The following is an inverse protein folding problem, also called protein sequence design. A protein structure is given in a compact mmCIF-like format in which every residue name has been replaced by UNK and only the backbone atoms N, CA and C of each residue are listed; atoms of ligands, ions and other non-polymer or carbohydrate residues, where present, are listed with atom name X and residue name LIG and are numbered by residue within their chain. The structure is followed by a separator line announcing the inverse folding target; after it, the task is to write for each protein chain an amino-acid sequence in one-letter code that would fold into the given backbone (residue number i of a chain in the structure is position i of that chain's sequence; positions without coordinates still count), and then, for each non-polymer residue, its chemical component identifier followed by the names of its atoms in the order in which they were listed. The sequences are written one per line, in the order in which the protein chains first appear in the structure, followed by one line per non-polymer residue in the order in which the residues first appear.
data_IF_692297965075
#
_entry.id   IF_692297965075
#
_cell.length_a   1.000
_cell.length_b   1.000
_cell.length_c   1.000
_cell.angle_alpha   90.00
_cell.angle_beta   90.00
_cell.angle_gamma   90.00
#
_symmetry.space_group_name_H-M   'P 1'
#
loop_
_entity.id
_entity.type
_entity.pdbx_description
1 polymer ?
#
# COMPACT_ATOMS: atom_id res chain seq x y z
N UNK A 1 23.73 23.65 17.61
CA UNK A 1 22.46 22.21 18.13
C UNK A 1 22.59 22.26 19.97
N UNK A 2 21.27 22.48 19.74
CA UNK A 2 20.82 22.52 21.88
C UNK A 2 21.13 21.11 22.06
N UNK A 3 21.59 20.81 23.17
CA UNK A 3 21.58 19.47 24.03
C UNK A 3 20.48 18.27 23.39
N UNK A 4 19.78 19.07 23.59
CA UNK A 4 17.97 17.97 23.61
C UNK A 4 18.28 17.86 22.01
N UNK A 5 18.62 18.10 21.12
CA UNK A 5 18.49 17.54 19.61
C UNK A 5 19.81 16.94 19.44
N UNK A 6 20.69 17.00 19.80
CA UNK A 6 21.55 16.21 19.86
C UNK A 6 21.97 14.77 20.50
N UNK A 7 20.64 14.90 21.67
CA UNK A 7 20.31 13.30 22.20
C UNK A 7 19.36 12.97 21.39
N UNK A 8 18.23 13.62 20.79
CA UNK A 8 17.33 13.06 19.79
C UNK A 8 17.77 12.57 18.44
N UNK A 9 18.92 13.23 18.30
CA UNK A 9 19.43 12.89 16.52
C UNK A 9 20.15 11.46 17.11
N UNK A 10 20.85 11.13 18.63
CA UNK A 10 21.98 10.64 18.88
C UNK A 10 20.82 9.22 18.99
N UNK A 11 19.64 9.05 19.63
CA UNK A 11 18.73 8.34 19.97
C UNK A 11 18.11 7.52 18.88
N UNK A 12 17.72 8.24 17.43
CA UNK A 12 17.62 8.08 16.18
C UNK A 12 18.57 7.34 15.47
N UNK A 13 19.83 7.94 15.92
CA UNK A 13 20.68 7.33 15.33
C UNK A 13 21.00 5.54 15.52
N UNK A 14 21.15 5.72 16.95
CA UNK A 14 21.34 4.15 17.31
C UNK A 14 20.18 3.34 17.58
N UNK A 15 18.79 3.46 16.96
CA UNK A 15 17.85 2.85 16.44
C UNK A 15 18.07 2.60 15.25
N UNK A 16 18.45 3.28 14.35
CA UNK A 16 18.72 3.01 12.43
C UNK A 16 19.93 2.25 12.99
N UNK A 17 21.14 1.74 13.60
CA UNK A 17 22.17 0.97 13.52
C UNK A 17 21.47 0.10 13.67
N UNK A 18 20.32 -0.78 14.82
CA UNK A 18 19.72 -1.89 15.14
C UNK A 18 18.78 -1.98 13.48
N UNK A 19 17.91 -0.93 13.40
CA UNK A 19 16.81 -1.51 12.79
C UNK A 19 16.66 -0.33 11.18
N UNK A 20 17.95 -0.12 10.96
CA UNK A 20 17.50 0.26 9.54
C UNK A 20 17.77 -0.44 8.50
N UNK A 21 17.27 -1.58 8.21
CA UNK A 21 17.40 -2.36 7.28
C UNK A 21 15.66 -2.41 6.86
N UNK A 22 14.58 -2.30 7.90
CA UNK A 22 13.24 -1.85 7.73
C UNK A 22 13.01 -0.88 7.24
N UNK A 23 13.96 0.17 6.61
CA UNK A 23 13.90 1.96 6.85
C UNK A 23 14.42 2.07 5.38
N UNK A 24 15.90 1.86 5.17
CA UNK A 24 16.61 1.75 4.02
C UNK A 24 15.91 0.91 2.57
N UNK A 25 16.20 1.32 1.58
CA UNK A 25 15.54 0.79 0.25
C UNK A 25 14.57 -0.45 0.40
N UNK A 26 13.29 -0.22 1.60
CA UNK A 26 12.58 -0.68 1.63
C UNK A 26 10.90 0.12 0.26
N UNK A 27 10.11 -0.62 0.27
CA UNK A 27 9.22 0.54 -0.07
C UNK A 27 7.70 -0.13 0.39
N UNK A 28 6.76 0.59 0.33
CA UNK A 28 5.40 1.27 0.67
C UNK A 28 4.99 -0.04 0.86
N UNK A 29 4.25 -0.71 1.78
CA UNK A 29 3.69 -2.21 1.64
C UNK A 29 2.30 -2.39 1.41
N UNK A 30 1.81 -3.57 0.68
CA UNK A 30 0.19 -3.41 -0.35
C UNK A 30 -0.48 -3.52 1.32
N UNK A 31 -0.39 -3.73 2.54
CA UNK A 31 -0.38 -3.90 3.54
C UNK A 31 -1.08 -2.35 4.17
N UNK A 32 -2.31 -2.53 4.59
CA UNK A 32 -3.20 -0.94 5.32
C UNK A 32 -2.14 -0.99 6.58
N UNK A 33 -2.55 0.13 7.37
CA UNK A 33 -2.15 0.49 8.44
C UNK A 33 -2.42 -0.34 9.80
N UNK A 34 -2.02 -1.35 10.44
CA UNK A 34 -2.69 -1.56 11.11
C UNK A 34 -2.46 -0.95 12.62
N UNK A 35 -3.38 -1.41 13.61
CA UNK A 35 -3.96 -0.69 15.24
C UNK A 35 -2.82 -0.70 15.80
N UNK A 36 -1.65 -1.24 15.38
CA UNK A 36 -0.18 -1.38 16.30
C UNK A 36 0.72 -0.67 15.48
N UNK A 37 0.53 -0.23 14.34
CA UNK A 37 1.73 0.52 13.84
C UNK A 37 1.72 0.04 11.99
N UNK A 38 2.45 0.28 11.28
CA UNK A 38 2.49 -0.14 9.92
C UNK A 38 3.79 -0.91 9.59
N UNK A 39 3.47 -1.15 8.14
CA UNK A 39 4.25 -2.43 7.33
C UNK A 39 5.18 -1.48 6.38
N UNK A 40 6.55 -1.98 6.44
CA UNK A 40 7.42 -1.64 5.35
C UNK A 40 7.82 -2.82 4.55
N UNK A 41 8.43 -3.47 2.61
CA UNK A 41 8.43 -4.37 2.21
C UNK A 41 9.55 -4.21 1.62
N UNK A 42 10.53 -5.26 1.54
CA UNK A 42 11.13 -5.74 0.35
C UNK A 42 11.05 -7.22 -0.29
N UNK A 43 11.60 -7.37 -1.29
CA UNK A 43 11.33 -9.32 -2.09
C UNK A 43 11.46 -10.10 -0.72
N UNK A 44 9.87 -10.74 -0.60
CA UNK A 44 10.17 -12.02 0.36
C UNK A 44 10.23 -11.45 1.85
N UNK A 45 10.24 -10.29 2.44
CA UNK A 45 10.65 -9.54 3.63
C UNK A 45 9.42 -8.48 3.65
N UNK A 46 8.87 -8.68 5.07
CA UNK A 46 7.92 -7.63 5.47
C UNK A 46 8.67 -7.27 6.65
N UNK A 47 8.60 -6.39 7.34
CA UNK A 47 9.15 -4.86 8.56
C UNK A 47 7.99 -4.49 9.30
N UNK A 48 7.24 -5.20 10.49
CA UNK A 48 6.06 -5.07 11.18
C UNK A 48 6.52 -3.95 11.98
N UNK A 49 6.24 -2.89 11.78
CA UNK A 49 6.81 -1.43 12.64
C UNK A 49 6.07 -1.54 13.71
N UNK A 50 6.31 -2.05 15.11
CA UNK A 50 5.38 -2.39 16.04
C UNK A 50 5.46 -0.52 17.26
N UNK A 51 4.60 0.06 16.85
CA UNK A 51 4.57 1.58 17.52
C UNK A 51 3.63 1.56 18.91
N UNK A 52 3.02 0.60 18.73
CA UNK A 52 1.56 0.00 19.97
C UNK A 52 1.79 -1.15 20.04
N UNK A 53 3.10 -1.68 21.08
CA UNK A 53 3.14 -3.09 21.48
C UNK A 53 1.58 -3.28 22.49
N UNK A 54 0.99 -4.35 22.03
CA UNK A 54 -0.18 -5.24 22.39
C UNK A 54 0.05 -5.22 23.82
N UNK A 55 -0.79 -5.68 25.22
CA UNK A 55 -0.54 -5.51 26.37
C UNK A 55 -0.77 -7.40 26.19
N UNK A 56 -1.25 -8.10 25.61
CA UNK A 56 -1.65 -9.32 25.54
C UNK A 56 -0.64 -9.95 24.67
N UNK A 57 0.35 -9.58 24.63
CA UNK A 57 1.49 -10.16 24.05
C UNK A 57 1.52 -10.70 22.43
N UNK A 58 -0.07 -10.08 21.92
CA UNK A 58 -0.41 -10.95 20.83
C UNK A 58 -0.79 -9.87 19.57
N UNK A 59 -0.09 -10.22 18.66
CA UNK A 59 0.61 -9.16 17.34
C UNK A 59 -0.77 -9.47 16.30
N UNK A 60 -1.89 -8.98 16.44
CA UNK A 60 -2.81 -9.23 14.87
C UNK A 60 -2.24 -8.97 13.39
N UNK A 61 -1.42 -9.75 12.81
CA UNK A 61 -1.48 -9.30 11.22
C UNK A 61 -2.72 -9.24 10.05
N UNK A 62 -3.43 -8.49 10.14
CA UNK A 62 -4.49 -8.59 9.51
C UNK A 62 -4.62 -9.08 7.61
N UNK A 63 -5.25 -9.37 7.35
CA UNK A 63 -5.39 -9.41 6.18
C UNK A 63 -4.30 -9.61 4.50
N UNK A 64 -3.46 -10.89 5.46
CA UNK A 64 -2.24 -11.35 4.22
C UNK A 64 -2.17 -12.43 4.45
N UNK A 65 -1.94 -13.28 2.91
CA UNK A 65 -1.95 -14.73 3.01
C UNK A 65 -0.30 -14.89 2.24
N UNK A 66 0.17 -15.25 3.13
CA UNK A 66 1.76 -15.40 2.84
C UNK A 66 1.64 -17.16 3.17
N UNK A 67 3.09 -17.70 2.86
CA UNK A 67 3.36 -18.84 3.07
C UNK A 67 4.57 -18.32 4.05
N UNK A 68 4.80 -18.50 5.24
CA UNK A 68 6.09 -18.20 6.48
C UNK A 68 6.79 -18.67 6.40
N UNK A 69 7.83 -18.43 6.65
CA UNK A 69 9.21 -18.88 6.40
C UNK A 69 9.38 -18.37 7.82
N UNK A 70 9.86 -17.37 8.17
CA UNK A 70 10.31 -16.92 9.73
C UNK A 70 9.71 -15.93 10.09
N UNK A 71 9.59 -15.65 11.73
CA UNK A 71 9.38 -14.48 12.46
C UNK A 71 10.26 -14.20 13.01
N UNK A 72 10.46 -13.18 13.12
CA UNK A 72 11.68 -12.57 14.00
C UNK A 72 11.94 -11.24 14.59
N UNK A 73 12.66 -10.45 16.02
CA UNK A 73 12.46 -9.42 15.47
C UNK A 73 13.62 -9.25 15.01
N UNK A 74 13.74 -8.20 14.65
CA UNK A 74 15.40 -7.47 13.73
C UNK A 74 16.32 -7.55 14.75
N UNK A 75 16.17 -7.12 15.73
CA UNK A 75 17.14 -7.28 17.06
C UNK A 75 17.54 -8.27 17.33
N UNK A 76 16.83 -9.54 17.10
CA UNK A 76 17.64 -10.73 17.46
C UNK A 76 16.78 -12.06 16.39
N UNK A 77 17.57 -11.90 15.08
CA UNK A 77 17.35 -12.84 14.13
C UNK A 77 17.52 -14.50 14.39
N UNK A 78 18.32 -15.15 15.72
CA UNK A 78 18.26 -15.91 15.98
C UNK A 78 16.61 -16.81 16.62
N UNK A 79 15.81 -15.60 17.54
CA UNK A 79 14.75 -16.08 18.00
C UNK A 79 13.45 -16.40 16.95
N UNK A 80 12.77 -17.29 17.33
CA UNK A 80 11.94 -17.59 16.17
C UNK A 80 10.54 -16.80 16.91
N UNK A 81 9.97 -16.56 16.38
CA UNK A 81 8.42 -16.43 16.89
C UNK A 81 7.75 -17.20 16.87
N UNK A 82 6.44 -17.35 17.44
CA UNK A 82 5.78 -18.53 17.28
C UNK A 82 4.37 -17.56 16.16
N UNK A 83 3.51 -18.41 15.18
CA UNK A 83 2.38 -17.57 15.23
C UNK A 83 1.35 -18.47 14.84
N UNK A 84 0.15 -18.33 14.71
CA UNK A 84 -1.53 -19.35 14.25
C UNK A 84 -1.97 -18.57 13.24
N UNK A 85 -2.38 -18.97 12.65
CA UNK A 85 -3.39 -18.96 11.51
C UNK A 85 -5.07 -18.81 11.83
N UNK A 86 -5.94 -17.10 11.59
CA UNK A 86 -6.89 -17.29 11.93
C UNK A 86 -7.99 -16.51 11.03
N UNK A 87 -8.04 -17.21 10.51
CA UNK A 87 -8.55 -17.04 8.97
C UNK A 87 -7.98 -16.39 8.26
N UNK A 88 -7.79 -14.65 7.68
CA UNK A 88 -7.17 -14.12 7.06
C UNK A 88 -6.40 -13.49 7.64
N UNK A 89 -6.11 -13.69 9.30
CA UNK A 89 -4.98 -12.86 10.03
C UNK A 89 -3.93 -14.03 10.49
N UNK A 90 -3.46 -13.40 11.05
CA UNK A 90 -1.54 -14.35 11.68
C UNK A 90 -1.77 -13.31 13.15
N UNK A 91 -2.01 -14.22 13.88
CA UNK A 91 -1.43 -14.23 15.31
C UNK A 91 0.14 -14.03 15.62
N UNK A 92 0.37 -13.67 16.11
CA UNK A 92 2.24 -13.82 16.17
C UNK A 92 2.35 -13.36 17.63
N UNK A 93 2.86 -14.43 18.35
CA UNK A 93 3.05 -14.71 19.74
C UNK A 93 4.18 -13.58 20.27
N UNK A 94 4.05 -12.27 20.61
CA UNK A 94 5.52 -11.44 20.68
C UNK A 94 6.31 -11.95 21.84
N UNK A 95 7.65 -11.41 21.50
CA UNK A 95 8.79 -11.66 22.71
C UNK A 95 8.81 -10.91 24.02
N UNK A 96 8.39 -11.36 25.13
CA UNK A 96 8.76 -10.83 26.63
C UNK A 96 10.16 -10.56 26.56
N UNK A 97 10.86 -9.52 26.02
CA UNK A 97 12.18 -8.83 26.12
C UNK A 97 12.24 -7.48 26.66
N UNK A 98 14.18 -7.72 27.59
CA UNK A 98 14.06 -6.21 27.75
C UNK A 98 14.77 -5.27 26.54
N UNK A 99 14.71 -5.83 25.38
CA UNK A 99 15.27 -4.95 24.52
C UNK A 99 13.90 -4.49 23.48
N UNK A 100 12.67 -4.77 23.81
CA UNK A 100 11.97 -4.07 23.26
C UNK A 100 12.05 -2.13 22.83
N UNK A 101 11.99 -2.41 22.10
CA UNK A 101 12.27 -0.15 22.21
C UNK A 101 10.88 0.11 22.18
N UNK A 102 10.80 1.42 23.14
CA UNK A 102 9.30 2.18 23.78
C UNK A 102 9.03 2.90 22.66
N UNK A 103 9.56 3.02 21.60
CA UNK A 103 8.87 3.85 20.39
C UNK A 103 8.28 3.34 18.91
N UNK A 104 9.50 2.04 18.62
CA UNK A 104 8.70 1.40 18.08
C UNK A 104 9.76 -0.06 17.72
N UNK A 105 9.51 -1.31 18.10
CA UNK A 105 10.19 -3.02 17.73
C UNK A 105 9.94 -3.11 16.52
N UNK A 106 11.30 -3.51 15.74
CA UNK A 106 11.12 -3.83 14.57
C UNK A 106 10.40 -5.33 14.30
N UNK A 107 9.58 -5.96 13.88
CA UNK A 107 9.46 -7.71 13.83
C UNK A 107 9.75 -7.85 12.18
N UNK A 108 10.77 -8.90 11.71
CA UNK A 108 11.14 -9.40 10.50
C UNK A 108 9.94 -10.75 10.16
N UNK A 109 9.07 -10.27 9.15
CA UNK A 109 7.88 -11.52 8.81
C UNK A 109 8.92 -11.76 7.22
N UNK A 110 9.24 -13.14 6.95
CA UNK A 110 10.04 -13.66 6.27
C UNK A 110 8.90 -14.73 5.55
N UNK A 111 8.95 -14.70 4.15
CA UNK A 111 7.93 -15.74 3.75
C UNK A 111 8.46 -15.93 2.23
N UNK A 112 8.42 -17.47 1.85
CA UNK A 112 8.11 -17.76 0.43
C UNK A 112 7.05 -17.50 -0.59
N UNK A 113 7.65 -17.93 -1.84
CA UNK A 113 6.20 -17.55 -2.83
C UNK A 113 5.81 -16.08 -3.47
N UNK A 114 4.24 -16.04 -3.21
CA UNK A 114 3.94 -14.51 -3.45
C UNK A 114 3.31 -13.84 -2.32
N UNK A 115 3.30 -13.13 -1.89
CA UNK A 115 2.62 -12.25 -1.37
C UNK A 115 0.79 -11.93 -1.75
N UNK A 116 0.19 -12.19 -1.07
CA UNK A 116 -1.69 -12.16 -1.30
C UNK A 116 -2.23 -11.24 -0.43
N UNK A 117 -2.18 -10.15 -0.61
CA UNK A 117 -3.05 -9.49 0.78
C UNK A 117 -4.53 -9.03 -0.18
N UNK A 118 -5.40 -9.30 1.25
CA UNK A 118 -7.06 -9.09 1.17
C UNK A 118 -7.53 -8.04 1.04
N UNK A 119 -6.53 -6.74 2.00
CA UNK A 119 -6.75 -5.69 2.25
C UNK A 119 -6.79 -4.36 0.73
N UNK A 120 -6.31 -5.01 -0.01
CA UNK A 120 -6.07 -4.36 -1.57
C UNK A 120 -6.71 -4.99 -2.07
N UNK A 121 -7.64 -4.05 -2.18
CA UNK A 121 -9.26 -3.86 -2.92
C UNK A 121 -9.53 -4.13 -4.30
N UNK A 122 -9.09 -5.74 -4.62
CA UNK A 122 -8.80 -6.09 -5.49
C UNK A 122 -10.51 -5.88 -6.31
N UNK A 123 -10.78 -5.01 -7.73
CA UNK A 123 -11.86 -4.68 -8.37
C UNK A 123 -11.72 -6.21 -9.02
N UNK A 124 -12.99 -6.63 -9.12
CA UNK A 124 -13.74 -8.23 -9.67
C UNK A 124 -14.82 -7.90 -10.65
N UNK A 125 -14.88 -8.34 -11.85
CA UNK A 125 -16.20 -8.15 -12.75
C UNK A 125 -17.14 -8.19 -12.10
N UNK A 126 -18.44 -7.66 -12.26
CA UNK A 126 -19.97 -8.22 -12.10
C UNK A 126 -19.84 -9.17 -13.24
N UNK A 127 -21.72 -10.00 -12.93
CA UNK A 127 -22.29 -10.84 -13.61
C UNK A 127 -21.91 -10.62 -15.00
N UNK A 128 -21.91 -9.43 -15.36
CA UNK A 128 -21.88 -8.82 -17.16
C UNK A 128 -20.25 -8.89 -17.00
N UNK A 129 -19.63 -9.34 -16.37
CA UNK A 129 -18.22 -9.18 -17.01
C UNK A 129 -17.19 -7.50 -16.90
N UNK A 130 -18.15 -6.34 -15.97
CA UNK A 130 -17.49 -4.92 -16.70
C UNK A 130 -16.81 -4.97 -14.53
N UNK A 131 -15.75 -4.15 -14.89
CA UNK A 131 -15.28 -4.01 -13.78
C UNK A 131 -16.11 -2.23 -13.15
N UNK A 132 -16.37 -2.22 -12.36
CA UNK A 132 -16.72 -1.12 -11.94
C UNK A 132 -15.70 0.06 -10.97
N UNK A 133 -14.98 1.13 -11.31
CA UNK A 133 -13.91 1.43 -10.72
C UNK A 133 -14.27 2.99 -10.15
N UNK A 134 -14.66 2.96 -8.62
CA UNK A 134 -15.06 4.39 -8.12
C UNK A 134 -13.81 4.76 -7.19
N UNK A 135 -13.76 5.83 -6.74
CA UNK A 135 -13.29 6.55 -6.05
C UNK A 135 -13.54 5.58 -4.41
N UNK A 136 -14.37 5.20 -3.96
CA UNK A 136 -14.40 4.34 -2.63
C UNK A 136 -13.57 2.40 -2.62
N UNK A 137 -13.56 2.23 -4.24
CA UNK A 137 -12.50 1.13 -4.06
C UNK A 137 -11.26 1.18 -4.80
N UNK A 138 -10.56 2.57 -4.80
CA UNK A 138 -9.59 2.82 -5.37
C UNK A 138 -8.46 2.81 -3.92
N UNK A 139 -7.31 2.16 -4.32
CA UNK A 139 -6.00 2.84 -3.58
C UNK A 139 -6.04 4.62 -3.48
N UNK A 140 -5.76 5.62 -2.55
CA UNK A 140 -5.65 6.57 -3.04
C UNK A 140 -3.99 7.17 -2.77
N UNK A 141 -3.45 7.40 -3.92
CA UNK A 141 -2.40 8.47 -3.75
C UNK A 141 -2.40 9.74 -2.95
N UNK A 142 -2.13 10.57 -2.13
CA UNK A 142 -1.65 11.56 -1.70
C UNK A 142 -0.63 12.29 -1.77
N UNK A 143 -0.77 13.92 -2.13
CA UNK A 143 -0.22 14.82 -1.72
C UNK A 143 -0.21 15.37 -0.63
N UNK A 144 0.87 15.83 0.06
CA UNK A 144 0.74 16.57 1.28
C UNK A 144 1.36 17.95 1.05
N UNK A 145 0.81 19.16 1.49
CA UNK A 145 0.90 21.02 1.38
C UNK A 145 0.54 21.28 2.23
N UNK A 146 1.21 22.01 3.31
CA UNK A 146 1.07 22.82 4.24
C UNK A 146 2.00 24.35 4.19
N UNK A 147 2.07 25.28 5.21
CA UNK A 147 2.49 26.42 5.46
C UNK A 147 3.82 26.21 6.42
N UNK A 148 3.54 24.85 7.50
CA UNK A 148 4.01 24.36 8.61
C UNK A 148 4.18 22.75 8.53
N UNK A 149 5.23 22.44 9.33
CA UNK A 149 4.54 21.07 9.93
C UNK A 149 2.79 20.44 10.44
N UNK A 150 2.58 21.70 10.88
CA UNK A 150 1.16 21.24 11.88
C UNK A 150 -0.06 21.34 10.47
N UNK A 151 0.01 22.07 9.65
CA UNK A 151 -0.81 22.93 8.35
C UNK A 151 -1.11 21.94 7.36
N UNK A 152 -0.53 20.24 7.62
CA UNK A 152 -0.03 19.77 6.34
C UNK A 152 -1.29 19.36 6.08
N UNK A 153 -2.10 19.79 4.77
CA UNK A 153 -3.08 19.12 4.21
C UNK A 153 -2.65 18.04 3.05
N UNK A 154 -3.62 16.71 3.03
CA UNK A 154 -3.25 15.93 2.21
C UNK A 154 -4.66 15.93 0.70
N UNK A 155 -4.15 16.05 -0.12
CA UNK A 155 -5.05 15.92 -2.06
C UNK A 155 -4.54 14.64 -2.93
N UNK A 156 -5.84 14.07 -2.76
CA UNK A 156 -5.73 13.17 -3.90
C UNK A 156 -5.23 13.41 -4.95
N UNK A 157 -4.10 12.84 -5.14
CA UNK A 157 -3.60 13.28 -6.79
C UNK A 157 -3.35 12.42 -7.88
N UNK A 158 -3.69 10.92 -6.85
CA UNK A 158 -3.89 9.76 -8.17
C UNK A 158 -4.58 8.71 -7.18
N UNK A 159 -5.47 7.78 -8.11
CA UNK A 159 -6.46 6.37 -7.96
C UNK A 159 -5.63 6.04 -8.84
N UNK A 160 -5.96 4.52 -7.66
CA UNK A 160 -4.87 3.27 -8.56
C UNK A 160 -5.79 2.14 -8.05
N UNK A 161 -6.62 0.93 -9.24
CA UNK A 161 -6.84 -0.27 -8.96
C UNK A 161 -6.25 -1.37 -9.39
N UNK A 162 -6.37 -1.88 -8.41
CA UNK A 162 -6.15 -3.99 -8.80
C UNK A 162 -6.84 -4.37 -9.24
N UNK A 163 -7.19 -5.07 -10.67
CA UNK A 163 -7.99 -6.02 -10.82
C UNK A 163 -7.64 -7.42 -10.66
N UNK A 164 -9.10 -7.76 -10.55
CA UNK A 164 -8.66 -9.88 -10.42
C UNK A 164 -8.24 -9.66 -12.36
N UNK A 165 -7.59 -11.43 -12.46
CA UNK A 165 -7.27 -12.04 -13.80
C UNK A 165 -8.71 -11.96 -14.20
N UNK A 166 -8.50 -11.17 -15.43
CA UNK A 166 -9.57 -11.07 -16.75
C UNK A 166 -9.39 -11.81 -17.98
N UNK A 167 -10.12 -12.27 -18.87
CA UNK A 167 -10.32 -13.10 -20.10
C UNK A 167 -9.83 -12.11 -20.65
N UNK A 168 -8.88 -12.40 -22.30
CA UNK A 168 -8.07 -12.30 -23.18
C UNK A 168 -9.29 -11.03 -24.00
N UNK A 169 -9.62 -10.02 -23.76
CA UNK A 169 -11.02 -9.11 -24.35
C UNK A 169 -10.47 -7.91 -24.02
N UNK A 170 -11.23 -7.55 -25.36
CA UNK A 170 -10.88 -5.57 -25.64
C UNK A 170 -12.04 -5.04 -24.41
N UNK A 171 -11.55 -4.17 -23.10
CA UNK A 171 -12.21 -3.49 -22.33
C UNK A 171 -12.12 -1.74 -23.07
N UNK A 172 -13.56 -1.11 -23.30
CA UNK A 172 -13.68 0.02 -22.92
C UNK A 172 -13.92 0.58 -21.66
N UNK A 173 -13.41 1.80 -21.11
CA UNK A 173 -13.35 2.54 -20.07
C UNK A 173 -14.23 3.94 -20.76
N UNK A 174 -15.73 3.66 -19.87
CA UNK A 174 -16.08 4.93 -19.76
C UNK A 174 -15.99 5.71 -18.50
N UNK A 175 -16.10 6.75 -18.77
CA UNK A 175 -16.27 7.69 -17.44
C UNK A 175 -17.61 8.41 -17.47
N UNK A 176 -17.93 8.35 -15.91
CA UNK A 176 -18.85 8.57 -15.12
C UNK A 176 -18.69 10.13 -14.97
N UNK A 177 -17.94 10.98 -15.12
CA UNK A 177 -17.73 12.22 -14.75
C UNK A 177 -17.73 13.36 -15.97
N UNK A 178 -17.84 14.52 -16.37
CA UNK A 178 -17.45 15.30 -16.72
C UNK A 178 -16.34 16.05 -16.32
N UNK A 179 -15.40 16.09 -17.06
CA UNK A 179 -13.67 16.46 -17.00
C UNK A 179 -13.52 17.41 -17.40
N UNK A 180 -13.34 18.89 -17.24
CA UNK A 180 -12.56 19.53 -18.41
C UNK A 180 -10.77 20.02 -18.29
N UNK A 181 -10.40 18.88 -17.65
CA UNK A 181 -8.64 18.74 -17.84
C UNK A 181 -8.53 17.33 -18.13
N UNK A 182 -7.10 17.37 -19.24
CA UNK A 182 -6.82 16.04 -19.39
C UNK A 182 -5.81 15.21 -18.46
N UNK A 183 -6.38 13.76 -18.74
CA UNK A 183 -5.75 12.88 -17.57
C UNK A 183 -4.94 11.89 -18.17
N UNK A 184 -4.09 11.17 -17.45
CA UNK A 184 -3.16 10.51 -17.65
C UNK A 184 -3.78 9.13 -17.13
N UNK A 185 -4.41 8.23 -17.84
CA UNK A 185 -4.24 7.19 -17.48
C UNK A 185 -3.14 5.50 -17.75
N UNK A 186 -2.93 5.17 -16.77
CA UNK A 186 -1.65 4.13 -16.74
C UNK A 186 -2.04 2.58 -16.30
N UNK A 187 -2.45 1.63 -17.79
CA UNK A 187 -3.02 0.17 -17.60
C UNK A 187 -1.67 -0.60 -17.61
N UNK A 188 -1.17 -1.48 -16.90
CA UNK A 188 -0.18 -2.59 -16.84
C UNK A 188 1.08 -2.22 -16.94
N UNK A 189 1.50 -0.14 -17.07
CA UNK A 189 2.89 0.18 -17.13
C UNK A 189 2.88 0.95 -19.03
N UNK A 190 1.49 0.93 -19.50
CA UNK A 190 1.33 1.51 -20.62
C UNK A 190 0.05 2.51 -20.27
N UNK A 191 0.58 4.21 -20.71
CA UNK A 191 0.16 5.22 -20.92
C UNK A 191 -0.84 5.61 -21.83
N UNK A 192 -2.23 6.26 -21.85
CA UNK A 192 -2.69 6.81 -22.37
C UNK A 192 -3.32 7.81 -21.96
N UNK A 193 -3.44 9.02 -22.79
CA UNK A 193 -3.79 10.76 -22.51
C UNK A 193 -5.29 10.50 -23.02
N UNK A 194 -6.18 10.84 -22.03
CA UNK A 194 -7.35 10.79 -21.98
C UNK A 194 -8.09 12.70 -22.10
N UNK A 195 -8.61 13.13 -23.42
CA UNK A 195 -8.74 14.42 -23.38
C UNK A 195 -10.39 14.63 -22.48
N UNK A 196 -10.27 16.23 -21.88
CA UNK A 196 -11.67 16.36 -21.59
C UNK A 196 -13.27 15.83 -22.22
N UNK A 197 -13.20 15.92 -23.06
CA UNK A 197 -14.33 15.30 -24.48
C UNK A 197 -14.13 13.78 -24.66
N UNK A 198 -13.23 13.06 -24.99
CA UNK A 198 -13.30 11.74 -24.83
C UNK A 198 -13.48 10.56 -23.52
N UNK A 199 -14.62 10.25 -23.94
CA UNK A 199 -15.87 9.56 -22.86
C UNK A 199 -15.44 7.88 -22.92
N UNK A 200 -14.46 7.50 -23.95
CA UNK A 200 -14.60 5.94 -24.72
C UNK A 200 -12.81 5.20 -24.63
N UNK A 201 -12.37 4.58 -24.54
CA UNK A 201 -11.24 4.33 -24.83
C UNK A 201 -10.88 2.46 -24.95
N UNK A 202 -10.43 1.73 -26.03
CA UNK A 202 -10.43 0.61 -25.73
C UNK A 202 -8.88 0.05 -24.91
N UNK A 203 -8.94 -0.56 -24.54
CA UNK A 203 -7.49 -1.04 -23.89
C UNK A 203 -7.44 -2.79 -23.61
N UNK A 204 -6.02 -3.30 -23.82
CA UNK A 204 -6.20 -4.62 -23.41
C UNK A 204 -5.62 -5.29 -22.49
N UNK A 205 -6.19 -5.92 -21.37
CA UNK A 205 -6.00 -6.37 -20.10
C UNK A 205 -5.05 -8.12 -20.37
N UNK A 206 -4.23 -8.20 -18.98
CA UNK A 206 -3.71 -9.20 -19.05
C UNK A 206 -4.31 -10.06 -18.79
N UNK A 207 -4.03 -11.85 -19.16
CA UNK A 207 -4.64 -12.70 -19.03
C UNK A 207 -4.01 -13.41 -17.25
N UNK A 208 -2.93 -13.64 -17.48
CA UNK A 208 -2.20 -14.24 -16.66
C UNK A 208 -1.49 -13.81 -15.09
N UNK A 209 -1.72 -12.41 -14.78
CA UNK A 209 -1.33 -11.99 -14.22
C UNK A 209 -2.41 -10.97 -13.69
N UNK A 210 -2.13 -10.03 -12.40
CA UNK A 210 -3.20 -8.77 -12.21
C UNK A 210 -3.08 -7.89 -12.70
N UNK A 211 -4.10 -6.88 -13.06
CA UNK A 211 -4.04 -5.84 -13.77
C UNK A 211 -4.43 -4.60 -12.81
N UNK A 212 -3.09 -3.95 -13.06
CA UNK A 212 -2.87 -2.10 -12.49
C UNK A 212 -3.25 -1.14 -13.26
N UNK A 213 -4.01 -0.91 -12.79
CA UNK A 213 -5.16 0.55 -13.90
C UNK A 213 -4.80 1.79 -12.36
N UNK A 214 -3.77 2.84 -12.65
CA UNK A 214 -4.37 4.19 -12.03
C UNK A 214 -4.25 5.26 -13.14
N UNK A 215 -5.06 6.55 -12.46
CA UNK A 215 -5.27 7.68 -13.08
C UNK A 215 -4.76 8.96 -12.27
N UNK A 216 -4.02 9.40 -12.61
CA UNK A 216 -4.06 10.90 -12.85
C UNK A 216 -4.01 12.22 -13.26
N UNK A 217 -4.03 13.42 -12.77
CA UNK A 217 -3.61 14.33 -14.24
C UNK A 217 -2.46 14.61 -14.67
N UNK A 218 -2.99 15.01 -16.08
CA UNK A 218 -1.57 14.44 -17.52
C UNK A 218 -0.99 15.88 -17.15
N UNK A 219 -1.17 16.93 -16.53
CA UNK A 219 -0.38 18.33 -16.08
C UNK A 219 0.41 17.82 -15.01
N UNK A 220 1.84 17.86 -15.18
CA UNK A 220 2.82 17.93 -14.18
C UNK A 220 2.76 18.96 -13.20
N UNK A 221 2.29 20.23 -13.48
CA UNK A 221 2.91 21.65 -12.95
C UNK A 221 1.25 21.56 -11.97
N UNK A 222 0.38 20.51 -11.90
CA UNK A 222 -1.15 20.10 -10.78
C UNK A 222 -0.77 18.78 -9.93
N UNK A 223 0.19 18.85 -9.90
CA UNK A 223 0.93 17.56 -9.22
C UNK A 223 -0.04 17.52 -7.87
N UNK A 224 -0.32 18.66 -7.05
CA UNK A 224 -0.62 19.10 -5.85
C UNK A 224 -2.35 18.92 -5.96
N UNK A 225 -2.74 18.80 -7.25
CA UNK A 225 -4.21 19.61 -7.32
C UNK A 225 -5.04 17.99 -7.12
N UNK A 226 -6.41 18.48 -6.23
CA UNK A 226 -7.43 16.82 -6.17
C UNK A 226 -7.49 16.69 -7.31
N UNK A 227 -7.42 15.34 -7.66
CA UNK A 227 -7.95 14.50 -8.70
C UNK A 227 -9.71 14.59 -8.93
N UNK A 228 -9.93 14.36 -7.53
CA UNK A 228 -11.80 14.83 -7.09
C UNK A 228 -12.57 13.81 -8.49
N UNK A 229 -12.47 12.73 -9.07
CA UNK A 229 -13.00 11.90 -9.96
C UNK A 229 -14.38 11.15 -8.90
N UNK A 230 -15.72 10.86 -9.31
CA UNK A 230 -16.46 10.05 -8.70
C UNK A 230 -16.05 8.45 -9.01
N UNK A 231 -15.37 8.28 -10.01
CA UNK A 231 -14.79 7.11 -10.90
C UNK A 231 -15.14 6.66 -12.48
N UNK A 232 -14.52 5.92 -12.59
CA UNK A 232 -14.72 5.30 -14.24
C UNK A 232 -15.75 3.68 -13.90
N UNK A 233 -16.07 3.36 -15.92
CA UNK A 233 -17.00 1.97 -15.63
C UNK A 233 -15.93 1.59 -16.34
N UNK A 234 -15.16 0.28 -16.31
CA UNK A 234 -14.30 -0.67 -17.76
C UNK A 234 -15.99 -1.38 -18.27
N UNK A 235 -15.90 -1.86 -19.07
CA UNK A 235 -17.18 -2.50 -20.00
C UNK A 235 -16.34 -3.66 -20.77
N UNK A 236 -16.79 -4.62 -20.55
CA UNK A 236 -16.31 -5.98 -21.81
C UNK A 236 -16.76 -5.14 -23.24
N UNK A 237 -16.16 -5.68 -24.27
CA UNK A 237 -16.52 -6.00 -25.57
C UNK A 237 -15.71 -7.00 -26.56
#
# INVERSE_FOLDING_TARGET
IIDFEKQLLKGIGQWLEINGEAIYNTKISDIKEQNWGVVTAKPKKLYLHVMDYPQSDKLVLSGIDADIKKIHPLFDRNLSLKSTRNGSDIIIDLPVSSNIHNYSTVLVFEYNGSLNSTQSSTVIADSKGEFILKKSNAEKYHSFSGYDYYSNKSTVVKYLWNLSKAAEVNFEIEFIDNFNESLLLIVNNKEFIIEAKKQKISIRLKTNSANKISLRRKDKDKRHKNLNIKGLKLILK
#
